data_IF_379496113459
#
_entry.id   IF_379496113459
#
_cell.length_a   1.000
_cell.length_b   1.000
_cell.length_c   1.000
_cell.angle_alpha   90.00
_cell.angle_beta   90.00
_cell.angle_gamma   90.00
#
_symmetry.space_group_name_H-M   'P 1'
#
loop_
_entity.id
_entity.type
_entity.pdbx_description
1 polymer ?
#
# COMPACT_ATOMS: atom_id res chain seq x y z
N UNK A 1 -7.96 6.46 26.72
CA UNK A 1 -8.53 4.55 26.45
C UNK A 1 -8.79 5.05 24.86
N UNK A 2 -8.33 4.28 24.03
CA UNK A 2 -8.80 4.54 22.88
C UNK A 2 -10.38 3.86 22.39
N UNK A 3 -11.12 3.99 21.80
CA UNK A 3 -12.45 3.09 21.77
C UNK A 3 -11.86 2.68 20.33
N UNK A 4 -11.60 0.95 20.32
CA UNK A 4 -11.92 0.44 19.34
C UNK A 4 -13.10 0.34 18.75
N UNK A 5 -13.17 0.79 17.82
CA UNK A 5 -13.95 0.45 16.62
C UNK A 5 -14.42 -1.65 16.28
N UNK A 6 -15.62 -1.69 17.41
CA UNK A 6 -15.52 -3.05 17.17
C UNK A 6 -16.48 -2.95 15.83
N UNK A 7 -15.90 -3.91 15.24
CA UNK A 7 -16.77 -4.72 13.70
C UNK A 7 -18.01 -4.45 13.37
N UNK A 8 -18.87 -5.07 14.92
CA UNK A 8 -20.16 -5.04 15.64
C UNK A 8 -20.87 -3.80 14.90
N UNK A 9 -20.22 -2.42 14.47
CA UNK A 9 -21.37 -1.16 14.75
C UNK A 9 -21.30 -0.56 13.67
N UNK A 10 -20.86 -0.68 12.09
CA UNK A 10 -21.03 -0.12 11.16
C UNK A 10 -22.11 -1.33 10.42
N UNK A 11 -23.06 -0.87 9.44
CA UNK A 11 -23.41 -1.40 8.44
C UNK A 11 -23.21 -0.66 6.35
N UNK A 12 -23.15 -1.08 5.96
CA UNK A 12 -22.45 -2.56 6.16
C UNK A 12 -20.99 -2.42 6.81
N UNK A 13 -20.63 -3.50 7.41
CA UNK A 13 -19.29 -3.10 8.28
C UNK A 13 -18.06 -2.89 7.46
N UNK A 14 -16.89 -2.53 7.67
CA UNK A 14 -16.11 -2.29 6.98
C UNK A 14 -15.25 -3.52 6.42
N UNK A 15 -14.99 -3.38 5.70
CA UNK A 15 -14.48 -4.92 4.53
C UNK A 15 -13.39 -5.48 4.85
N UNK A 16 -12.60 -4.89 5.96
CA UNK A 16 -11.46 -5.45 7.16
C UNK A 16 -12.24 -6.54 8.31
N UNK A 17 -13.58 -6.24 8.40
CA UNK A 17 -14.20 -6.64 9.24
C UNK A 17 -14.55 -8.62 8.56
N UNK A 18 -14.80 -8.53 7.89
CA UNK A 18 -15.15 -10.05 6.75
C UNK A 18 -14.54 -11.28 7.17
N UNK A 19 -13.91 -11.16 8.20
CA UNK A 19 -12.93 -12.35 8.24
C UNK A 19 -12.01 -12.64 8.09
N UNK A 20 -11.27 -11.79 6.89
CA UNK A 20 -9.72 -12.35 6.38
C UNK A 20 -8.74 -12.17 7.02
N UNK A 21 -7.94 -12.78 6.75
CA UNK A 21 -6.41 -12.78 7.39
C UNK A 21 -5.67 -12.20 6.84
N UNK A 22 -5.43 -11.38 5.67
CA UNK A 22 -4.94 -10.38 5.11
C UNK A 22 -5.82 -9.40 4.37
N UNK A 23 -5.84 -8.46 5.19
CA UNK A 23 -6.30 -7.19 4.23
C UNK A 23 -5.30 -6.44 3.75
N UNK A 24 -5.07 -6.56 2.42
CA UNK A 24 -4.10 -6.19 1.25
C UNK A 24 -4.55 -4.70 0.97
N UNK A 25 -3.78 -3.70 0.33
CA UNK A 25 -3.93 -2.27 -0.46
C UNK A 25 -2.45 -1.77 -0.89
N UNK A 26 -2.00 -1.51 -2.30
CA UNK A 26 -1.11 -1.17 -2.57
C UNK A 26 -0.76 0.05 -2.59
N UNK A 27 -0.09 0.60 -2.37
CA UNK A 27 0.96 2.04 -2.74
C UNK A 27 1.41 1.66 -3.89
N UNK A 28 2.21 0.92 -4.56
CA UNK A 28 2.30 0.34 -5.47
C UNK A 28 3.65 1.22 -6.11
N UNK A 29 4.00 2.38 -6.08
CA UNK A 29 5.57 2.97 -5.90
C UNK A 29 5.60 4.37 -4.64
N UNK A 30 6.89 4.97 -4.87
CA UNK A 30 6.55 5.82 -4.17
C UNK A 30 6.06 7.07 -4.43
N UNK A 31 5.72 7.80 -3.22
CA UNK A 31 4.81 9.46 -3.67
C UNK A 31 4.94 9.95 -4.69
N UNK A 32 6.37 10.10 -4.94
CA UNK A 32 7.17 11.16 -6.01
C UNK A 32 6.74 10.79 -7.24
N UNK A 33 6.04 9.48 -7.70
CA UNK A 33 5.79 8.86 -8.88
C UNK A 33 4.28 8.50 -8.98
N UNK A 34 3.30 8.54 -8.10
CA UNK A 34 2.09 7.99 -8.08
C UNK A 34 1.35 8.92 -9.02
N UNK A 35 1.40 10.13 -9.23
CA UNK A 35 0.98 10.56 -10.37
C UNK A 35 0.94 9.97 -11.68
N UNK A 36 2.64 9.89 -11.98
CA UNK A 36 2.59 9.11 -13.23
C UNK A 36 2.26 7.68 -13.50
N UNK A 37 2.33 6.87 -12.50
CA UNK A 37 2.31 5.11 -12.14
C UNK A 37 0.49 4.99 -11.82
N UNK A 38 -0.13 5.61 -11.55
CA UNK A 38 -1.82 5.03 -11.28
C UNK A 38 -2.33 6.63 -11.44
N UNK A 39 -3.77 5.67 -11.64
CA UNK A 39 -4.64 6.70 -11.54
C UNK A 39 -4.74 7.80 -11.03
N UNK A 40 -4.99 8.91 -11.61
CA UNK A 40 -4.85 10.26 -10.90
C UNK A 40 -6.37 10.23 -9.55
N UNK A 41 -7.28 9.34 -9.63
CA UNK A 41 -8.08 9.24 -8.04
C UNK A 41 -7.58 8.77 -6.98
N UNK A 42 -5.95 8.05 -7.51
CA UNK A 42 -5.42 7.30 -6.13
C UNK A 42 -4.33 7.81 -5.31
N UNK A 43 -4.52 8.46 -4.52
CA UNK A 43 -3.48 9.03 -3.42
C UNK A 43 -2.27 8.73 -2.78
N UNK A 44 -1.29 8.82 -2.73
CA UNK A 44 -0.56 7.90 -2.08
C UNK A 44 -0.76 7.43 -0.65
N UNK A 45 -0.60 9.00 0.55
CA UNK A 45 -1.04 9.15 1.77
C UNK A 45 -2.76 8.47 1.82
N UNK A 46 -3.83 8.58 0.95
CA UNK A 46 -4.78 8.28 0.95
C UNK A 46 -4.89 6.00 1.21
N UNK A 47 -3.71 6.00 0.06
CA UNK A 47 -3.37 4.35 0.32
C UNK A 47 -3.39 3.93 1.97
N UNK A 48 -2.34 4.30 2.47
CA UNK A 48 -1.58 4.39 3.56
C UNK A 48 -3.43 4.37 4.80
N UNK A 49 -3.52 5.53 4.40
CA UNK A 49 -5.03 5.80 5.35
C UNK A 49 -5.97 4.58 5.08
N UNK A 50 -6.03 3.90 4.35
CA UNK A 50 -7.17 2.89 3.89
C UNK A 50 -6.37 1.61 4.50
N UNK A 51 -5.06 0.69 4.72
CA UNK A 51 -4.70 0.20 5.57
C UNK A 51 -4.70 0.93 6.94
N UNK A 52 -4.17 1.98 7.47
CA UNK A 52 -4.70 2.52 8.97
C UNK A 52 -5.56 2.06 9.84
N UNK A 53 -6.93 2.15 8.31
CA UNK A 53 -8.51 2.32 8.75
C UNK A 53 -8.75 0.95 9.15
N UNK A 54 -8.13 0.14 8.06
CA UNK A 54 -8.53 -1.03 7.74
C UNK A 54 -8.08 -2.00 9.49
N UNK A 55 -6.58 -1.29 9.82
CA UNK A 55 -6.27 -1.86 11.44
C UNK A 55 -7.36 -1.32 12.59
N UNK A 56 -7.79 -0.21 12.59
CA UNK A 56 -8.82 0.43 13.61
C UNK A 56 -9.57 -0.61 13.72
N UNK A 57 -10.17 -0.80 12.70
CA UNK A 57 -11.40 -1.61 12.41
C UNK A 57 -11.56 -3.32 12.75
N UNK A 58 -10.23 -3.80 12.57
CA UNK A 58 -10.01 -5.05 13.01
C UNK A 58 -8.34 -4.99 13.09
N UNK A 59 -8.26 -5.08 14.43
CA UNK A 59 -7.12 -4.69 15.37
C UNK A 59 -5.66 -5.82 14.67
N UNK A 60 -6.59 -7.17 14.57
CA UNK A 60 -5.76 -8.61 14.50
C UNK A 60 -5.79 -8.31 13.12
N UNK A 61 -6.24 -7.61 12.01
CA UNK A 61 -6.09 -8.15 10.61
C UNK A 61 -4.31 -7.59 10.73
N UNK A 62 -3.97 -8.85 9.22
CA UNK A 62 -2.87 -8.05 8.97
C UNK A 62 -2.96 -7.33 8.19
N UNK A 63 -2.20 -6.03 7.87
CA UNK A 63 -1.89 -5.09 6.55
C UNK A 63 -0.71 -5.39 6.16
N UNK A 64 -0.71 -5.34 4.59
CA UNK A 64 -0.52 -5.46 3.65
C UNK A 64 -0.37 -4.48 2.36
N UNK A 65 1.10 -3.93 2.24
CA UNK A 65 1.09 -3.34 0.60
C UNK A 65 2.50 -4.01 -0.09
N UNK A 66 2.27 -3.18 -1.45
CA UNK A 66 3.73 -3.45 -1.83
C UNK A 66 3.92 -2.60 -2.62
N UNK A 67 5.37 -2.36 -3.22
CA UNK A 67 6.08 -1.43 -4.15
C UNK A 67 6.62 -2.13 -5.21
N UNK A 68 5.99 -1.60 -6.13
CA UNK A 68 6.83 -2.31 -8.05
C UNK A 68 8.15 -1.42 -8.18
N UNK A 69 9.01 -2.25 -8.45
CA UNK A 69 10.37 -1.66 -8.44
C UNK A 69 10.75 -1.24 -9.73
N UNK A 70 11.77 -0.40 -10.10
CA UNK A 70 12.33 -0.21 -11.87
C UNK A 70 10.99 0.77 -12.76
N UNK A 71 10.48 1.37 -11.75
CA UNK A 71 9.90 2.56 -12.63
C UNK A 71 10.47 3.88 -12.63
N UNK A 72 11.70 3.88 -12.09
CA UNK A 72 12.85 5.11 -11.66
C UNK A 72 12.64 5.93 -9.94
N UNK A 73 12.53 5.16 -8.96
CA UNK A 73 12.45 5.22 -7.81
C UNK A 73 13.89 4.64 -7.72
N UNK A 74 14.45 5.86 -6.25
CA UNK A 74 15.47 5.58 -5.62
C UNK A 74 15.47 4.97 -3.97
N UNK A 75 16.58 4.05 -4.28
CA UNK A 75 16.74 3.40 -3.03
C UNK A 75 17.14 4.64 -1.80
N UNK A 76 16.21 5.57 -1.92
CA UNK A 76 16.23 6.69 -0.91
C UNK A 76 15.06 7.27 -0.74
N UNK A 77 14.45 7.36 -1.84
CA UNK A 77 12.57 7.34 -2.02
C UNK A 77 11.73 5.72 -1.18
N UNK A 78 12.52 4.97 -1.96
CA UNK A 78 12.23 3.37 -1.08
C UNK A 78 12.58 3.65 0.44
N UNK A 79 13.47 3.72 1.03
CA UNK A 79 13.62 3.98 2.53
C UNK A 79 12.87 4.69 2.91
N UNK A 80 12.58 5.89 2.55
CA UNK A 80 11.65 6.88 2.37
C UNK A 80 9.87 6.76 2.98
N UNK A 81 9.40 6.08 1.92
CA UNK A 81 8.64 5.48 2.38
C UNK A 81 7.94 4.02 2.95
N UNK A 82 9.49 3.15 3.23
CA UNK A 82 9.54 2.34 4.09
C UNK A 82 8.98 2.97 5.41
N UNK A 83 9.59 3.79 5.77
CA UNK A 83 9.28 4.94 7.07
C UNK A 83 8.27 4.92 7.20
N UNK A 84 7.48 5.30 6.17
CA UNK A 84 5.78 5.97 6.29
C UNK A 84 5.42 4.53 6.77
N UNK A 85 5.16 4.13 5.47
CA UNK A 85 4.71 2.47 5.86
C UNK A 85 4.64 2.15 6.97
N UNK A 86 6.09 1.75 7.86
CA UNK A 86 5.73 1.35 9.01
C UNK A 86 5.29 2.62 10.05
N UNK A 87 5.48 3.62 9.69
CA UNK A 87 5.10 4.85 11.29
C UNK A 87 3.61 4.92 10.70
N UNK A 88 2.89 4.36 9.60
CA UNK A 88 1.12 4.10 9.67
C UNK A 88 0.85 2.65 10.03
N UNK A 89 1.84 1.71 10.80
CA UNK A 89 1.37 0.11 11.28
C UNK A 89 1.85 -0.63 10.56
N UNK A 90 1.89 -0.88 9.39
CA UNK A 90 1.55 -1.71 8.02
C UNK A 90 2.14 -3.03 8.43
N UNK A 91 1.88 -3.70 8.93
CA UNK A 91 2.40 -5.42 9.09
C UNK A 91 3.46 -5.97 7.84
N UNK A 92 3.31 -5.97 6.70
CA UNK A 92 3.62 -6.60 5.85
C UNK A 92 4.09 -6.02 4.20
N UNK A 93 5.13 -5.63 3.80
CA UNK A 93 5.95 -5.09 2.55
C UNK A 93 6.11 -6.21 1.97
N UNK A 94 5.82 -6.55 0.68
CA UNK A 94 6.55 -7.26 -0.74
C UNK A 94 7.37 -6.20 -1.52
N UNK A 95 7.98 -6.47 -2.19
CA UNK A 95 8.71 -5.99 -3.77
C UNK A 95 9.02 -6.52 -4.68
N UNK A 96 8.43 -6.29 -5.96
CA UNK A 96 8.40 -6.98 -6.77
C UNK A 96 8.94 -5.86 -7.92
N UNK A 97 9.74 -6.78 -9.24
CA UNK A 97 9.92 -5.77 -10.11
C UNK A 97 8.89 -5.49 -10.97
N UNK A 98 9.08 -4.28 -11.38
CA UNK A 98 7.90 -3.90 -12.69
C UNK A 98 8.22 -4.92 -13.78
N UNK A 99 7.23 -5.38 -14.13
CA UNK A 99 7.03 -6.01 -15.92
C UNK A 99 6.10 -5.26 -16.68
N UNK A 100 6.78 -5.19 -17.56
CA UNK A 100 5.84 -3.60 -18.36
C UNK A 100 5.00 -4.56 -19.42
N UNK A 101 3.47 -4.46 -19.07
CA UNK A 101 2.44 -5.28 -19.82
C UNK A 101 2.26 -5.60 -21.26
N UNK A 102 3.07 -4.15 -21.82
CA UNK A 102 2.79 -3.88 -23.52
C UNK A 102 3.09 -2.41 -23.84
N UNK A 103 4.09 -2.66 -24.94
CA UNK A 103 4.14 -0.88 -25.41
C UNK A 103 3.59 0.01 -25.16
N UNK A 104 2.35 -0.02 -24.79
CA UNK A 104 1.63 1.55 -24.47
C UNK A 104 1.63 1.70 -22.64
N UNK A 105 2.12 0.69 -22.10
CA UNK A 105 2.44 0.69 -20.54
C UNK A 105 3.94 1.87 -20.86
N UNK A 106 3.78 1.88 -19.23
CA UNK A 106 5.72 3.14 -18.38
C UNK A 106 6.57 1.95 -19.32
N UNK A 107 7.39 2.69 -19.37
CA UNK A 107 8.95 1.89 -19.96
C UNK A 107 9.17 1.08 -18.38
N UNK A 108 10.02 0.03 -18.48
CA UNK A 108 11.09 -0.09 -17.54
C UNK A 108 12.03 0.58 -17.28
N UNK A 109 12.19 1.46 -16.03
CA UNK A 109 13.40 2.35 -15.86
C UNK A 109 14.56 1.46 -15.62
N UNK A 110 14.76 0.35 -14.47
CA UNK A 110 15.55 -0.85 -14.74
C UNK A 110 15.54 -1.90 -13.95
N UNK A 111 15.42 -2.70 -13.98
CA UNK A 111 15.74 -4.34 -13.42
C UNK A 111 16.61 -4.57 -12.32
N UNK A 112 15.98 -4.73 -11.09
CA UNK A 112 16.85 -5.05 -10.19
C UNK A 112 17.39 -6.39 -10.25
N UNK A 113 18.94 -6.00 -9.32
CA UNK A 113 19.79 -7.14 -9.28
C UNK A 113 19.57 -7.62 -7.73
N UNK A 114 19.01 -9.32 -7.88
CA UNK A 114 19.41 -9.50 -6.39
C UNK A 114 20.27 -9.21 -5.16
#
# INVERSE_FOLDING_TARGET
MARTASCTRASPPPRACSGLDVFAHNVETVERLQSRTRDHRAGWAQSLGVLQRAKVAAPHVITKTSFMLGLGETATDIRSSLRAVRDAGIDVVTFGQYLRPTKRHLPVDRYVTP
#
